data_IF_912715637225
#
_entry.id   IF_912715637225
#
_cell.length_a   1.000
_cell.length_b   1.000
_cell.length_c   1.000
_cell.angle_alpha   90.00
_cell.angle_beta   90.00
_cell.angle_gamma   90.00
#
_symmetry.space_group_name_H-M   'P 1'
#
loop_
_entity.id
_entity.type
_entity.pdbx_description
1 polymer ?
#
# COMPACT_ATOMS: atom_id res chain seq x y z
N UNK A 1 -11.40 -39.52 -30.14
CA UNK A 1 -11.88 -38.12 -30.59
C UNK A 1 -13.22 -38.09 -29.76
N UNK A 2 -12.73 -37.31 -28.39
CA UNK A 2 -13.89 -36.63 -27.49
C UNK A 2 -14.26 -35.28 -27.84
N UNK A 3 -15.48 -35.27 -28.57
CA UNK A 3 -16.32 -34.08 -28.97
C UNK A 3 -16.27 -33.09 -27.53
N UNK A 4 -15.87 -31.90 -27.84
CA UNK A 4 -15.87 -30.89 -26.82
C UNK A 4 -17.36 -30.68 -26.64
N UNK A 5 -18.16 -30.50 -25.66
CA UNK A 5 -19.24 -30.25 -25.76
C UNK A 5 -19.25 -28.73 -25.04
N UNK A 6 -20.29 -27.81 -25.58
CA UNK A 6 -20.08 -26.39 -25.36
C UNK A 6 -20.00 -26.26 -23.50
N UNK A 7 -19.38 -25.56 -23.13
CA UNK A 7 -19.80 -25.21 -21.67
C UNK A 7 -20.83 -24.33 -21.72
N UNK A 8 -21.83 -24.88 -20.63
CA UNK A 8 -23.32 -23.66 -20.96
C UNK A 8 -22.74 -22.33 -19.62
N UNK A 9 -23.48 -21.50 -19.89
CA UNK A 9 -23.29 -19.93 -19.39
C UNK A 9 -24.05 -19.91 -18.35
N UNK A 10 -23.28 -20.78 -17.04
CA UNK A 10 -24.32 -21.31 -15.97
C UNK A 10 -23.99 -20.29 -14.84
N UNK A 11 -24.25 -18.94 -14.85
CA UNK A 11 -23.96 -17.98 -13.67
C UNK A 11 -25.68 -17.86 -12.85
N UNK A 12 -26.46 -18.24 -13.14
CA UNK A 12 -27.82 -17.78 -12.63
C UNK A 12 -28.83 -18.74 -11.31
N UNK A 13 -28.02 -20.13 -11.93
CA UNK A 13 -29.15 -20.95 -11.30
C UNK A 13 -28.33 -22.32 -10.54
N UNK A 14 -28.25 -22.30 -9.46
CA UNK A 14 -27.57 -23.08 -8.56
C UNK A 14 -27.92 -24.70 -8.63
N UNK A 15 -29.52 -24.51 -8.87
CA UNK A 15 -30.16 -26.24 -9.27
C UNK A 15 -29.71 -26.67 -10.84
N UNK A 16 -29.59 -25.59 -11.82
CA UNK A 16 -28.49 -26.23 -13.10
C UNK A 16 -27.28 -26.30 -13.04
N UNK A 17 -26.79 -25.82 -11.87
CA UNK A 17 -25.39 -26.53 -11.67
C UNK A 17 -24.78 -27.69 -11.00
N UNK A 18 -25.60 -28.02 -9.70
CA UNK A 18 -26.29 -29.63 -9.08
C UNK A 18 -26.66 -30.76 -10.49
N UNK A 19 -27.51 -30.56 -11.26
CA UNK A 19 -27.68 -31.54 -12.46
C UNK A 19 -26.61 -31.17 -13.64
N UNK A 20 -25.34 -30.06 -13.92
CA UNK A 20 -24.66 -30.39 -14.77
C UNK A 20 -23.28 -31.38 -13.84
N UNK A 21 -23.47 -30.76 -12.30
CA UNK A 21 -22.39 -31.65 -11.61
C UNK A 21 -22.90 -33.23 -12.09
N UNK A 22 -23.63 -34.22 -11.39
CA UNK A 22 -24.44 -34.99 -11.45
C UNK A 22 -24.30 -36.13 -13.36
N UNK A 23 -24.23 -35.36 -13.94
CA UNK A 23 -23.94 -35.67 -15.48
C UNK A 23 -22.38 -35.61 -15.89
N UNK A 24 -21.11 -35.05 -15.14
CA UNK A 24 -20.28 -35.24 -14.93
C UNK A 24 -19.26 -36.36 -14.26
N UNK A 25 -18.71 -37.26 -14.67
CA UNK A 25 -18.00 -38.02 -14.46
C UNK A 25 -16.59 -38.03 -13.47
N UNK A 26 -16.74 -37.20 -12.39
CA UNK A 26 -15.58 -36.88 -11.52
C UNK A 26 -14.93 -37.77 -10.93
N UNK A 27 -13.83 -38.25 -10.93
CA UNK A 27 -13.21 -39.21 -10.50
C UNK A 27 -12.81 -38.80 -8.93
N UNK A 28 -12.69 -37.69 -8.53
CA UNK A 28 -12.05 -37.24 -7.23
C UNK A 28 -12.73 -36.39 -7.12
N UNK A 29 -13.21 -35.70 -5.70
CA UNK A 29 -13.06 -34.19 -5.13
C UNK A 29 -12.14 -32.99 -5.59
N UNK A 30 -11.05 -33.66 -6.39
CA UNK A 30 -9.50 -32.77 -6.21
C UNK A 30 -10.21 -32.14 -8.20
N UNK A 31 -10.44 -32.81 -8.84
CA UNK A 31 -11.26 -32.40 -9.80
C UNK A 31 -12.31 -31.94 -9.79
N UNK A 32 -13.21 -31.76 -9.25
CA UNK A 32 -14.34 -31.05 -9.14
C UNK A 32 -13.90 -29.32 -8.73
N UNK A 33 -13.06 -29.66 -7.01
CA UNK A 33 -11.93 -28.00 -7.01
C UNK A 33 -11.23 -27.45 -7.84
N UNK A 34 -10.55 -28.38 -8.85
CA UNK A 34 -9.56 -27.84 -9.89
C UNK A 34 -10.87 -27.01 -11.08
N UNK A 35 -11.64 -27.87 -11.44
CA UNK A 35 -12.63 -27.34 -12.15
C UNK A 35 -12.91 -25.49 -12.16
N UNK A 36 -13.24 -25.57 -10.77
CA UNK A 36 -13.97 -24.35 -10.26
C UNK A 36 -12.74 -23.23 -10.10
N UNK A 37 -11.96 -23.67 -9.81
CA UNK A 37 -10.63 -22.90 -9.43
C UNK A 37 -9.67 -22.13 -10.12
N UNK A 38 -9.90 -22.64 -11.34
CA UNK A 38 -9.16 -22.04 -12.60
C UNK A 38 -7.43 -22.56 -12.06
N UNK A 39 -6.32 -22.26 -13.11
CA UNK A 39 -4.70 -22.60 -12.42
C UNK A 39 -4.76 -21.61 -11.19
N UNK A 40 -3.78 -22.39 -10.21
CA UNK A 40 -3.41 -21.98 -8.81
C UNK A 40 -1.90 -21.41 -9.15
N UNK A 41 -2.03 -20.20 -9.76
CA UNK A 41 -0.41 -19.77 -9.39
C UNK A 41 0.03 -19.73 -8.03
N UNK A 42 1.00 -19.72 -7.66
CA UNK A 42 1.87 -19.26 -6.24
C UNK A 42 3.08 -18.41 -6.49
N UNK A 43 3.34 -17.33 -5.71
CA UNK A 43 3.94 -16.30 -5.24
C UNK A 43 5.04 -17.00 -4.26
N UNK A 44 6.53 -17.44 -4.87
CA UNK A 44 7.51 -17.71 -3.75
C UNK A 44 8.42 -16.59 -3.62
N UNK A 45 9.42 -16.68 -2.13
CA UNK A 45 10.25 -16.06 -2.17
C UNK A 45 11.42 -16.75 -2.35
N UNK A 46 12.32 -16.13 -2.73
CA UNK A 46 13.76 -16.67 -2.73
C UNK A 46 14.22 -16.56 -1.21
N UNK A 47 15.23 -17.34 -0.57
CA UNK A 47 15.80 -16.60 0.36
C UNK A 47 16.98 -15.45 0.39
N UNK A 48 17.20 -14.72 1.17
CA UNK A 48 18.04 -13.79 1.12
C UNK A 48 18.84 -13.95 0.53
N UNK A 49 19.83 -13.08 -0.65
CA UNK A 49 20.99 -13.20 -1.62
C UNK A 49 20.72 -13.18 -2.59
N UNK A 50 19.44 -14.19 -2.86
CA UNK A 50 19.43 -14.34 -4.58
C UNK A 50 18.04 -13.10 -5.07
N UNK A 51 18.80 -13.24 -6.22
CA UNK A 51 17.73 -11.88 -7.29
C UNK A 51 17.22 -12.64 -8.32
N UNK A 52 15.84 -12.63 -8.22
CA UNK A 52 14.69 -11.60 -7.50
C UNK A 52 14.14 -12.19 -6.27
N UNK A 53 14.01 -11.84 -5.34
CA UNK A 53 13.39 -11.87 -3.99
C UNK A 53 12.08 -12.57 -4.56
N UNK A 54 11.25 -12.43 -5.10
CA UNK A 54 9.82 -12.78 -5.69
C UNK A 54 9.73 -13.14 -6.82
N UNK A 55 9.22 -14.49 -7.13
CA UNK A 55 9.10 -15.10 -8.62
C UNK A 55 7.63 -15.65 -8.68
N UNK A 56 6.61 -15.54 -9.61
CA UNK A 56 5.60 -16.43 -10.18
C UNK A 56 5.68 -17.98 -10.49
N UNK A 57 5.18 -18.65 -9.94
CA UNK A 57 4.98 -20.10 -10.10
C UNK A 57 3.97 -20.28 -11.18
N UNK A 58 4.05 -21.66 -11.88
CA UNK A 58 2.43 -21.81 -12.29
C UNK A 58 2.81 -23.31 -11.02
N UNK A 59 1.63 -24.15 -11.54
CA UNK A 59 0.81 -25.28 -10.84
C UNK A 59 1.98 -26.52 -10.41
N UNK A 60 2.71 -26.64 -11.75
CA UNK A 60 3.69 -27.26 -11.53
C UNK A 60 5.50 -26.95 -10.79
N UNK A 61 5.12 -25.27 -10.79
CA UNK A 61 5.88 -25.40 -9.84
C UNK A 61 7.11 -24.65 -10.87
N UNK A 62 6.89 -24.31 -11.77
CA UNK A 62 7.86 -24.01 -13.32
C UNK A 62 7.82 -22.49 -13.12
N UNK A 63 8.70 -21.52 -13.40
CA UNK A 63 8.64 -20.13 -13.12
C UNK A 63 7.93 -19.58 -14.54
N UNK A 64 7.41 -18.62 -14.16
CA UNK A 64 6.76 -17.82 -15.51
C UNK A 64 7.53 -16.88 -15.91
N UNK A 65 8.53 -17.07 -16.31
CA UNK A 65 9.76 -16.36 -17.59
C UNK A 65 9.37 -15.17 -17.70
N UNK A 66 8.32 -14.59 -18.22
CA UNK A 66 7.94 -12.66 -18.43
C UNK A 66 8.01 -12.33 -17.63
N UNK A 67 6.97 -12.71 -16.13
CA UNK A 67 7.16 -11.96 -14.97
C UNK A 67 8.29 -12.01 -14.21
N UNK A 68 9.12 -13.38 -14.28
CA UNK A 68 10.52 -13.36 -13.62
C UNK A 68 11.15 -12.05 -13.99
N UNK A 69 11.68 -12.20 -15.76
CA UNK A 69 12.48 -11.09 -16.28
C UNK A 69 12.39 -9.61 -15.57
N UNK A 70 10.63 -9.24 -15.39
CA UNK A 70 10.25 -8.00 -15.27
C UNK A 70 10.27 -7.95 -13.95
N UNK A 71 9.99 -8.70 -13.04
CA UNK A 71 11.08 -8.58 -11.64
C UNK A 71 11.89 -8.60 -11.50
N UNK A 72 12.97 -9.09 -12.02
CA UNK A 72 14.41 -8.60 -12.22
C UNK A 72 15.14 -7.20 -12.86
N UNK A 73 14.35 -6.71 -13.83
CA UNK A 73 14.79 -5.17 -14.13
C UNK A 73 13.92 -4.59 -13.59
N UNK A 74 12.54 -4.72 -12.46
CA UNK A 74 12.39 -3.76 -10.99
C UNK A 74 13.78 -3.75 -10.30
N UNK A 75 13.84 -4.68 -9.39
CA UNK A 75 15.60 -4.78 -8.87
C UNK A 75 16.56 -4.05 -9.54
N UNK A 76 16.67 -4.39 -10.30
CA UNK A 76 18.07 -3.55 -10.94
C UNK A 76 17.91 -2.50 -11.30
N UNK A 77 16.59 -2.01 -11.31
CA UNK A 77 16.20 -0.65 -11.11
C UNK A 77 16.39 0.28 -10.13
N UNK A 78 16.60 -0.47 -8.90
CA UNK A 78 16.55 -0.52 -7.65
C UNK A 78 14.87 0.01 -7.03
N UNK A 79 14.01 -0.74 -7.35
CA UNK A 79 13.10 -0.66 -7.22
C UNK A 79 12.45 -0.99 -5.57
N UNK A 80 11.84 -0.64 -4.71
CA UNK A 80 11.73 -1.30 -3.30
C UNK A 80 10.81 -2.77 -3.64
N UNK A 81 11.59 -3.43 -2.35
CA UNK A 81 11.10 -4.95 -2.01
C UNK A 81 9.70 -5.13 -2.01
N UNK A 82 8.76 -4.35 -1.44
CA UNK A 82 7.82 -4.00 -1.84
C UNK A 82 6.62 -3.99 -2.21
N UNK A 83 7.63 -2.64 -3.58
CA UNK A 83 7.06 -2.93 -4.90
C UNK A 83 7.09 -4.09 -5.55
N UNK A 84 8.34 -4.20 -5.89
CA UNK A 84 8.53 -5.93 -6.41
C UNK A 84 7.50 -7.17 -5.95
N UNK A 85 7.07 -7.05 -4.86
CA UNK A 85 6.32 -7.87 -3.77
C UNK A 85 4.59 -7.79 -4.56
N UNK A 86 4.39 -6.44 -4.60
CA UNK A 86 3.36 -6.27 -4.64
C UNK A 86 3.17 -6.35 -6.19
N UNK A 87 4.29 -6.11 -7.51
CA UNK A 87 3.77 -6.73 -8.72
C UNK A 87 3.61 -7.97 -8.82
N UNK A 88 4.50 -8.49 -7.84
CA UNK A 88 4.73 -9.99 -8.20
C UNK A 88 2.82 -10.67 -7.99
N UNK A 89 2.10 -10.37 -6.90
CA UNK A 89 0.77 -10.56 -6.50
C UNK A 89 -0.13 -10.41 -7.57
N UNK A 90 0.55 -8.88 -8.22
CA UNK A 90 -0.74 -8.55 -9.13
C UNK A 90 -0.85 -9.08 -9.99
N UNK A 91 0.44 -9.29 -11.08
CA UNK A 91 0.83 -9.67 -12.34
C UNK A 91 0.62 -11.53 -12.04
N UNK A 92 0.75 -12.21 -11.09
CA UNK A 92 -0.04 -13.46 -11.13
C UNK A 92 -1.72 -13.04 -11.15
N UNK A 93 -2.22 -12.28 -11.04
CA UNK A 93 -3.72 -12.41 -10.84
C UNK A 93 -3.82 -12.16 -12.32
N UNK A 94 -2.92 -11.29 -13.22
CA UNK A 94 -2.90 -11.01 -14.52
C UNK A 94 -2.78 -12.33 -15.23
N UNK A 95 -2.11 -13.29 -14.91
CA UNK A 95 -1.77 -14.37 -15.60
C UNK A 95 -2.26 -15.14 -15.56
N UNK A 96 -3.39 -15.42 -14.31
CA UNK A 96 -4.40 -16.43 -14.30
C UNK A 96 -5.45 -16.15 -14.88
N UNK A 97 -5.97 -14.76 -15.02
CA UNK A 97 -6.86 -14.45 -16.51
C UNK A 97 -6.45 -14.91 -17.69
N UNK A 98 -5.10 -14.53 -18.15
CA UNK A 98 -4.32 -15.16 -19.13
C UNK A 98 -4.81 -16.89 -19.28
N UNK A 99 -4.36 -17.69 -18.27
CA UNK A 99 -4.82 -18.79 -18.89
C UNK A 99 -6.24 -19.36 -18.92
N UNK A 100 -6.80 -18.70 -17.82
CA UNK A 100 -8.47 -18.73 -18.08
C UNK A 100 -9.29 -18.60 -18.85
N UNK A 101 -8.40 -17.69 -19.68
CA UNK A 101 -9.19 -17.20 -21.33
C UNK A 101 -8.44 -17.78 -22.07
N UNK A 102 -6.97 -18.68 -22.26
CA UNK A 102 -6.01 -19.20 -23.58
C UNK A 102 -5.59 -18.10 -23.95
N UNK A 103 -5.47 -16.86 -23.53
CA UNK A 103 -4.56 -15.88 -24.01
C UNK A 103 -3.33 -15.78 -24.11
N UNK A 104 -2.55 -15.69 -24.85
CA UNK A 104 -1.32 -14.76 -25.02
C UNK A 104 -0.94 -13.85 -24.60
N UNK A 105 -0.05 -13.08 -23.81
CA UNK A 105 0.05 -12.34 -22.97
C UNK A 105 0.24 -10.64 -23.83
N UNK A 106 1.39 -11.71 -25.30
CA UNK A 106 1.58 -10.70 -26.32
C UNK A 106 0.21 -10.32 -27.35
N UNK A 107 -0.60 -10.64 -27.39
CA UNK A 107 -1.98 -10.47 -27.89
C UNK A 107 -2.72 -9.74 -26.97
N UNK A 108 -2.07 -9.19 -25.84
CA UNK A 108 -2.76 -8.35 -25.03
C UNK A 108 -2.87 -7.25 -25.33
N UNK A 109 -4.86 -6.97 -25.60
CA UNK A 109 -5.28 -5.64 -25.91
C UNK A 109 -6.27 -4.51 -25.20
N UNK A 110 -6.72 -3.41 -25.27
CA UNK A 110 -7.90 -2.92 -24.74
C UNK A 110 -8.88 -3.11 -24.73
N UNK A 111 -9.19 -4.33 -25.21
CA UNK A 111 -10.67 -4.99 -24.96
C UNK A 111 -10.19 -6.47 -24.03
N UNK A 112 -9.19 -6.83 -24.04
CA UNK A 112 -8.71 -7.93 -23.31
C UNK A 112 -8.71 -7.10 -21.75
N UNK A 113 -8.03 -6.14 -21.32
CA UNK A 113 -8.01 -4.99 -20.63
C UNK A 113 -9.54 -4.75 -19.88
N UNK A 114 -10.66 -4.50 -20.52
CA UNK A 114 -11.98 -4.73 -19.89
C UNK A 114 -12.71 -5.83 -19.33
N UNK A 115 -12.24 -6.80 -20.10
CA UNK A 115 -12.04 -8.90 -19.51
C UNK A 115 -11.62 -8.90 -18.42
N UNK A 116 -10.19 -8.21 -18.47
CA UNK A 116 -9.88 -8.39 -16.96
C UNK A 116 -10.10 -7.64 -15.99
N UNK A 117 -10.71 -5.78 -15.86
CA UNK A 117 -11.18 -6.25 -15.10
C UNK A 117 -12.60 -6.60 -14.54
N UNK A 118 -13.52 -7.34 -15.22
CA UNK A 118 -14.87 -8.26 -14.85
C UNK A 118 -14.05 -9.10 -14.01
N UNK A 119 -12.72 -9.60 -14.77
CA UNK A 119 -12.63 -10.85 -14.16
C UNK A 119 -12.13 -10.69 -12.69
N UNK A 120 -11.27 -9.55 -12.24
CA UNK A 120 -11.04 -9.42 -11.25
C UNK A 120 -11.98 -8.57 -10.33
N UNK A 121 -13.00 -8.24 -10.63
CA UNK A 121 -14.21 -8.25 -9.74
C UNK A 121 -14.99 -8.93 -9.46
N UNK A 122 -15.43 -10.21 -10.02
CA UNK A 122 -15.51 -11.30 -10.16
C UNK A 122 -14.77 -12.37 -9.04
N UNK A 123 -13.52 -11.99 -8.81
CA UNK A 123 -12.37 -12.63 -8.14
C UNK A 123 -13.02 -12.54 -6.53
N UNK A 124 -12.74 -13.54 -5.49
CA UNK A 124 -13.24 -13.52 -4.35
C UNK A 124 -11.77 -13.79 -4.14
N UNK A 125 -11.34 -12.37 -2.91
CA UNK A 125 -10.10 -13.04 -2.05
C UNK A 125 -10.28 -13.93 -1.39
N UNK A 126 -9.55 -15.13 -1.18
CA UNK A 126 -9.59 -15.86 -0.93
C UNK A 126 -8.60 -16.04 0.74
N UNK A 127 -8.04 -14.77 0.88
CA UNK A 127 -7.73 -14.46 2.27
C UNK A 127 -8.62 -14.50 3.11
N UNK A 128 -8.54 -15.16 4.03
CA UNK A 128 -9.77 -15.03 5.47
C UNK A 128 -9.33 -13.60 5.69
N UNK A 129 -10.20 -12.80 5.29
CA UNK A 129 -10.48 -11.04 6.38
C UNK A 129 -10.70 -11.96 7.55
N UNK A 130 -9.97 -11.19 8.54
CA UNK A 130 -9.95 -11.23 9.79
C UNK A 130 -11.57 -10.03 10.76
N UNK A 131 -12.00 -9.66 9.49
CA UNK A 131 -13.20 -9.28 10.27
C UNK A 131 -14.52 -9.72 8.80
N UNK A 132 -14.42 -11.21 8.84
CA UNK A 132 -15.99 -11.28 8.42
C UNK A 132 -16.51 -10.92 9.24
N UNK A 133 -17.38 -9.55 9.31
CA UNK A 133 -19.00 -9.32 9.14
C UNK A 133 -19.34 -10.27 8.30
N UNK A 134 -20.79 -10.09 8.61
CA UNK A 134 -21.52 -11.03 8.02
C UNK A 134 -22.15 -10.60 6.37
N UNK A 135 -21.24 -9.48 5.43
CA UNK A 135 -21.41 -9.30 3.84
C UNK A 135 -20.40 -9.90 3.19
N UNK A 136 -21.18 -11.42 2.49
CA UNK A 136 -20.76 -12.25 1.36
C UNK A 136 -19.28 -12.32 0.72
N UNK A 137 -18.82 -12.85 0.43
CA UNK A 137 -17.58 -12.90 -0.23
C UNK A 137 -16.84 -11.74 -0.84
N UNK A 138 -15.76 -11.41 -0.04
CA UNK A 138 -14.85 -10.31 -0.31
C UNK A 138 -14.36 -10.25 -1.53
N UNK A 139 -15.13 -8.90 -2.51
CA UNK A 139 -14.56 -8.93 -3.89
C UNK A 139 -13.24 -7.83 -3.81
N UNK A 140 -12.54 -8.20 -5.35
CA UNK A 140 -11.47 -7.23 -4.70
C UNK A 140 -11.77 -5.63 -4.73
N UNK A 141 -11.16 -4.44 -4.31
CA UNK A 141 -11.41 -3.46 -3.79
C UNK A 141 -11.08 -2.81 -4.83
N UNK A 142 -11.78 -1.87 -5.41
CA UNK A 142 -11.12 -0.84 -6.75
C UNK A 142 -10.03 -0.58 -6.58
N UNK A 143 -8.97 -0.29 -5.26
CA UNK A 143 -7.52 0.07 -4.99
C UNK A 143 -6.86 -0.95 -5.52
N UNK A 144 -7.23 -2.59 -4.95
CA UNK A 144 -6.71 -3.74 -5.84
C UNK A 144 -7.03 -3.82 -7.03
N UNK A 145 -7.65 -3.64 -7.70
CA UNK A 145 -8.12 -3.48 -9.42
C UNK A 145 -6.93 -2.65 -9.80
N UNK A 146 -7.18 -1.58 -9.76
CA UNK A 146 -6.62 -0.71 -9.76
C UNK A 146 -4.80 -0.95 -9.95
N UNK A 147 -4.25 -1.10 -8.76
CA UNK A 147 -3.02 -1.64 -8.73
C UNK A 147 -2.40 -3.35 -9.79
N UNK A 148 -3.63 -3.58 -9.98
CA UNK A 148 -3.54 -5.07 -10.71
C UNK A 148 -3.11 -3.98 -12.32
N UNK A 149 -3.79 -3.51 -12.43
CA UNK A 149 -3.54 -2.74 -14.15
C UNK A 149 -2.86 -1.69 -14.03
N UNK A 150 -2.09 -1.10 -13.04
CA UNK A 150 -0.82 -0.20 -13.09
C UNK A 150 0.35 -1.07 -13.30
N UNK A 151 0.48 -2.66 -12.61
CA UNK A 151 1.29 -3.49 -12.91
C UNK A 151 1.73 -4.11 -13.79
N UNK A 152 0.51 -4.40 -14.87
CA UNK A 152 0.52 -4.60 -16.16
C UNK A 152 0.60 -3.49 -17.28
N UNK A 153 0.45 -2.56 -16.71
CA UNK A 153 0.86 -1.44 -17.34
C UNK A 153 2.32 -1.06 -17.73
N UNK A 154 2.64 -1.31 -16.42
CA UNK A 154 4.54 -1.31 -16.37
C UNK A 154 5.15 -2.07 -16.67
N UNK A 155 4.06 -3.34 -16.88
CA UNK A 155 4.98 -4.71 -17.56
C UNK A 155 5.44 -4.52 -18.99
N UNK A 156 4.20 -4.09 -19.54
CA UNK A 156 3.84 -3.36 -20.85
C UNK A 156 4.81 -2.72 -21.51
N UNK A 157 5.30 -1.49 -20.23
CA UNK A 157 6.26 -0.42 -21.01
C UNK A 157 7.41 -1.08 -20.82
N UNK A 158 7.95 -2.25 -19.77
CA UNK A 158 9.47 -2.87 -19.92
C UNK A 158 9.32 -3.99 -20.98
N UNK A 159 7.74 -4.83 -21.37
CA UNK A 159 8.02 -5.72 -22.43
C UNK A 159 8.31 -4.98 -23.63
N UNK A 160 7.52 -3.66 -23.84
CA UNK A 160 8.16 -2.88 -25.32
C UNK A 160 9.91 -2.71 -25.69
N UNK A 161 10.16 -2.18 -24.25
CA UNK A 161 12.19 -1.70 -23.92
C UNK A 161 12.66 -3.32 -24.38
N UNK A 162 11.84 -3.89 -23.87
CA UNK A 162 12.96 -5.31 -24.29
C UNK A 162 12.77 -6.00 -25.58
N UNK A 163 11.53 -5.44 -26.60
CA UNK A 163 11.72 -6.14 -27.62
C UNK A 163 10.54 -6.74 -27.83
N UNK A 164 10.16 -7.63 -26.85
CA UNK A 164 8.97 -8.90 -26.41
C UNK A 164 7.59 -8.06 -26.68
N UNK A 165 7.12 -7.14 -26.58
CA UNK A 165 5.92 -6.53 -27.30
C UNK A 165 5.92 -4.93 -27.93
N UNK A 166 5.32 -5.17 -29.07
CA UNK A 166 5.32 -4.54 -30.12
C UNK A 166 4.47 -2.97 -29.33
N UNK A 167 5.43 -1.74 -29.95
CA UNK A 167 4.53 -0.70 -29.24
C UNK A 167 3.25 -0.44 -29.75
N UNK A 168 2.39 0.86 -29.61
CA UNK A 168 2.03 1.32 -28.61
C UNK A 168 1.68 0.51 -27.30
N UNK A 169 2.11 0.90 -25.64
CA UNK A 169 1.73 0.14 -24.83
C UNK A 169 0.28 0.15 -24.65
N UNK A 170 -0.35 -1.12 -24.71
CA UNK A 170 -2.39 -1.34 -25.11
C UNK A 170 -2.93 -0.60 -23.73
N UNK A 171 -2.13 -0.07 -22.69
CA UNK A 171 -2.76 0.65 -21.58
C UNK A 171 -3.09 1.97 -21.09
N UNK A 172 -2.05 2.39 -22.28
CA UNK A 172 -2.32 4.00 -22.41
C UNK A 172 -2.50 4.59 -23.69
N UNK A 173 -2.63 5.50 -23.46
CA UNK A 173 -3.31 6.72 -25.14
C UNK A 173 -2.16 8.02 -24.71
N UNK A 174 -1.92 8.31 -25.46
CA UNK A 174 -1.25 9.73 -25.64
C UNK A 174 -1.93 10.83 -25.47
N UNK A 175 -2.00 11.49 -24.34
CA UNK A 175 -2.81 12.71 -24.33
C UNK A 175 -2.04 13.79 -24.14
N UNK A 176 -2.43 14.86 -25.78
CA UNK A 176 -1.75 15.97 -25.75
C UNK A 176 -2.36 16.39 -24.71
N UNK A 177 -0.89 17.52 -24.10
CA UNK A 177 -1.85 18.15 -23.25
C UNK A 177 -1.83 19.82 -23.46
N UNK A 178 -3.49 19.86 -24.10
CA UNK A 178 -3.78 21.48 -24.37
C UNK A 178 -3.56 21.90 -23.18
N UNK A 179 -2.32 22.70 -22.96
CA UNK A 179 -2.35 23.76 -21.83
C UNK A 179 -3.41 24.93 -22.28
N UNK A 180 -4.66 25.19 -21.30
CA UNK A 180 -5.23 26.54 -22.07
C UNK A 180 -4.15 27.84 -21.92
N UNK A 181 -4.86 28.37 -23.68
CA UNK A 181 -4.36 29.48 -23.83
C UNK A 181 -3.58 30.62 -23.12
N UNK A 182 -2.31 30.19 -21.97
CA UNK A 182 -2.15 31.70 -21.44
C UNK A 182 -1.84 32.76 -21.99
N UNK A 183 -2.59 34.15 -21.87
CA UNK A 183 -2.75 35.12 -22.62
C UNK A 183 -0.97 35.80 -23.21
N UNK A 184 -1.36 36.15 -23.78
CA UNK A 184 0.50 36.28 -24.41
C UNK A 184 1.36 36.90 -23.23
N UNK A 185 1.31 37.33 -22.20
CA UNK A 185 2.26 37.99 -21.58
C UNK A 185 3.23 38.07 -20.94
N UNK A 186 3.19 36.45 -20.81
CA UNK A 186 3.95 35.47 -20.27
C UNK A 186 4.54 34.10 -20.50
N UNK A 187 4.73 33.97 -21.89
CA UNK A 187 5.22 32.91 -22.65
C UNK A 187 6.98 32.80 -21.90
N UNK A 188 7.02 31.71 -21.24
CA UNK A 188 8.53 31.44 -21.06
C UNK A 188 9.79 30.95 -22.62
N UNK A 189 10.79 31.63 -22.38
CA UNK A 189 11.15 31.60 -23.73
C UNK A 189 11.66 29.98 -24.34
N UNK A 190 11.30 29.11 -23.43
CA UNK A 190 11.35 27.63 -24.19
C UNK A 190 9.75 27.04 -24.14
N UNK A 191 8.73 27.76 -24.00
CA UNK A 191 7.57 26.86 -24.47
C UNK A 191 7.58 26.00 -25.44
N UNK A 192 7.68 26.62 -26.23
CA UNK A 192 8.18 25.59 -27.68
C UNK A 192 8.75 24.38 -27.87
N UNK A 193 9.55 23.95 -27.38
CA UNK A 193 10.19 22.76 -26.67
C UNK A 193 10.13 22.35 -26.17
N UNK A 194 8.65 21.83 -25.30
CA UNK A 194 8.52 21.06 -24.12
C UNK A 194 7.02 20.50 -24.59
N UNK A 195 6.72 20.17 -25.96
CA UNK A 195 5.41 19.40 -25.89
C UNK A 195 5.44 18.06 -25.36
N UNK A 196 5.14 18.19 -24.23
CA UNK A 196 5.10 16.68 -23.81
C UNK A 196 3.90 16.09 -23.47
N UNK A 197 3.68 14.84 -24.89
CA UNK A 197 2.67 14.21 -24.35
C UNK A 197 2.31 13.95 -23.02
N UNK A 198 1.53 13.91 -22.42
CA UNK A 198 1.40 12.79 -20.98
C UNK A 198 0.48 11.61 -21.66
N UNK A 199 1.46 10.58 -21.00
CA UNK A 199 0.99 8.99 -21.58
C UNK A 199 0.30 8.95 -20.34
N UNK A 200 -1.25 9.08 -20.80
CA UNK A 200 -2.08 8.30 -19.30
C UNK A 200 -2.60 6.67 -19.78
N UNK A 201 -2.95 6.47 -18.38
CA UNK A 201 -3.73 5.22 -18.32
C UNK A 201 -4.61 5.37 -19.29
N UNK A 202 -5.25 4.60 -19.87
CA UNK A 202 -7.18 4.54 -20.02
C UNK A 202 -7.74 4.33 -19.33
N UNK A 203 -7.77 2.76 -18.75
CA UNK A 203 -8.57 2.24 -18.46
C UNK A 203 -8.12 2.34 -16.72
N UNK A 204 -8.98 3.03 -15.58
CA UNK A 204 -9.25 2.96 -14.65
C UNK A 204 -10.22 3.14 -14.02
N UNK A 205 -10.77 2.15 -12.60
CA UNK A 205 -11.85 1.57 -12.29
C UNK A 205 -12.11 2.73 -11.33
N UNK A 206 -13.32 3.64 -11.08
CA UNK A 206 -13.42 4.28 -10.05
C UNK A 206 -13.56 3.85 -8.85
N UNK A 207 -13.04 4.98 -8.07
CA UNK A 207 -12.77 4.35 -6.34
C UNK A 207 -12.99 5.65 -5.62
N UNK A 208 -14.15 5.50 -4.77
CA UNK A 208 -14.78 6.22 -3.46
C UNK A 208 -13.19 6.40 -2.98
N UNK A 209 -12.77 7.23 -2.76
CA UNK A 209 -11.19 7.89 -2.01
C UNK A 209 -11.81 8.55 -0.92
N UNK A 210 -12.28 7.81 -0.06
CA UNK A 210 -12.61 8.15 1.81
C UNK A 210 -11.38 8.46 2.41
N UNK A 211 -11.41 9.77 2.28
CA UNK A 211 -10.33 10.41 3.38
C UNK A 211 -10.37 9.75 4.86
N UNK A 212 -9.07 9.76 5.25
CA UNK A 212 -8.74 9.34 6.11
C UNK A 212 -9.14 10.18 7.23
N UNK A 213 -10.23 9.40 8.31
CA UNK A 213 -10.71 10.09 9.48
C UNK A 213 -9.10 10.42 10.31
N UNK A 214 -9.23 11.61 11.02
CA UNK A 214 -8.44 11.54 12.36
C UNK A 214 -8.89 10.79 13.34
N UNK A 215 -8.21 10.17 14.21
CA UNK A 215 -8.44 9.69 15.76
C UNK A 215 -8.86 10.94 16.33
N UNK A 216 -9.98 10.90 17.49
CA UNK A 216 -10.24 11.82 18.35
C UNK A 216 -9.53 12.04 19.67
N UNK A 217 -9.69 12.93 20.18
CA UNK A 217 -8.62 13.26 21.58
C UNK A 217 -8.82 11.68 22.37
N UNK A 218 -10.44 11.26 22.75
CA UNK A 218 -10.88 10.16 23.28
C UNK A 218 -10.65 9.23 22.69
N UNK A 219 -10.40 8.64 21.25
CA UNK A 219 -10.15 7.70 21.33
C UNK A 219 -9.03 7.49 21.20
N UNK A 220 -7.37 8.70 21.18
CA UNK A 220 -6.54 8.34 22.02
C UNK A 220 -6.12 8.17 22.85
N UNK A 221 -6.82 9.18 23.79
CA UNK A 221 -6.82 8.58 25.21
C UNK A 221 -6.93 7.45 25.54
N UNK A 222 -8.35 6.30 25.20
CA UNK A 222 -8.80 5.32 25.50
C UNK A 222 -7.50 4.15 24.76
N UNK A 223 -7.01 4.59 23.51
CA UNK A 223 -6.06 3.40 22.89
C UNK A 223 -4.83 3.67 23.42
N UNK A 224 -4.21 4.50 24.13
CA UNK A 224 -2.98 4.99 25.34
C UNK A 224 -3.15 4.48 26.29
N UNK A 225 -3.98 4.45 26.67
CA UNK A 225 -4.86 3.75 28.00
C UNK A 225 -4.58 2.04 28.12
N UNK A 226 -4.69 1.46 26.75
CA UNK A 226 -4.46 0.25 26.60
C UNK A 226 -3.19 -0.32 25.82
N UNK A 227 -2.46 0.51 26.05
CA UNK A 227 -1.31 0.46 25.69
C UNK A 227 -0.03 -0.16 26.96
N UNK A 228 0.11 -1.42 27.47
CA UNK A 228 1.07 -1.49 28.10
C UNK A 228 2.32 -1.73 28.40
N UNK A 229 2.71 -2.09 26.84
CA UNK A 229 4.14 -1.99 26.98
C UNK A 229 4.84 -0.84 26.60
N UNK A 230 5.76 -0.38 27.24
CA UNK A 230 6.46 1.29 27.02
C UNK A 230 6.80 1.29 25.25
N UNK A 231 7.50 -0.15 24.89
CA UNK A 231 7.95 0.03 23.44
C UNK A 231 6.64 0.41 22.84
N UNK A 232 5.60 -0.39 22.50
CA UNK A 232 3.98 -0.01 21.54
C UNK A 232 3.74 1.14 21.86
N UNK A 233 3.66 2.09 23.28
CA UNK A 233 3.37 3.09 23.37
C UNK A 233 4.46 4.37 23.36
N UNK A 234 5.72 3.99 22.83
CA UNK A 234 6.63 4.85 22.14
C UNK A 234 6.30 4.94 20.67
N UNK A 235 5.71 3.60 19.96
CA UNK A 235 5.39 3.68 18.55
C UNK A 235 4.53 4.97 18.11
N UNK A 236 3.18 4.76 19.05
CA UNK A 236 1.94 5.75 19.12
C UNK A 236 2.58 6.67 18.96
N UNK A 237 3.06 7.26 20.27
CA UNK A 237 4.04 8.57 20.34
C UNK A 237 4.24 9.27 19.84
N UNK A 238 5.42 8.72 19.18
CA UNK A 238 6.27 9.22 18.06
C UNK A 238 5.59 9.52 16.37
N UNK A 239 4.53 8.59 16.19
CA UNK A 239 3.33 9.12 15.23
C UNK A 239 2.51 9.98 14.90
N UNK A 240 2.22 9.79 16.63
CA UNK A 240 1.11 10.83 16.93
C UNK A 240 1.58 11.85 16.74
N UNK A 241 2.84 12.67 17.77
CA UNK A 241 3.21 14.08 17.98
C UNK A 241 4.70 13.98 16.90
N UNK A 242 5.01 13.24 16.41
CA UNK A 242 6.33 13.40 14.81
C UNK A 242 5.76 13.64 14.03
N UNK A 243 4.81 12.84 13.51
CA UNK A 243 3.91 12.08 12.38
C UNK A 243 4.61 11.48 11.11
N UNK A 244 5.61 9.97 12.25
CA UNK A 244 6.28 9.87 11.18
C UNK A 244 5.11 8.57 11.11
N UNK A 245 5.96 8.31 9.55
CA UNK A 245 5.34 6.66 9.07
C UNK A 245 5.63 5.83 9.70
N UNK A 246 5.17 4.76 10.30
CA UNK A 246 4.92 3.58 11.08
C UNK A 246 6.55 2.94 10.24
N UNK A 247 7.07 2.43 9.20
CA UNK A 247 8.14 2.12 8.65
C UNK A 247 9.99 3.15 8.65
N UNK A 248 9.48 4.72 9.20
CA UNK A 248 10.25 5.44 9.21
C UNK A 248 10.40 5.68 11.11
N UNK A 249 9.69 5.24 11.95
CA UNK A 249 9.39 4.84 13.02
C UNK A 249 10.01 3.83 13.45
N UNK A 250 9.88 2.66 12.97
CA UNK A 250 10.30 0.76 12.90
C UNK A 250 12.06 1.09 12.50
N UNK A 251 12.33 1.74 11.85
CA UNK A 251 13.25 2.11 11.13
C UNK A 251 14.44 3.17 12.25
N UNK A 252 14.64 3.84 13.27
CA UNK A 252 14.61 4.43 14.00
C UNK A 252 15.80 4.15 14.75
N UNK A 253 17.26 4.45 14.81
CA UNK A 253 18.21 3.87 15.44
C UNK A 253 18.14 5.01 16.34
N UNK A 254 19.29 4.63 17.76
CA UNK A 254 19.38 5.09 19.12
C UNK A 254 20.17 6.31 18.70
N UNK A 255 21.10 6.38 17.70
CA UNK A 255 21.63 7.63 17.22
C UNK A 255 20.53 8.68 16.62
N UNK A 256 19.66 8.44 16.54
CA UNK A 256 18.55 9.16 15.62
C UNK A 256 17.91 10.01 16.49
N UNK A 257 17.85 9.98 17.89
CA UNK A 257 17.30 10.53 19.17
C UNK A 257 18.12 11.45 19.83
N UNK A 258 17.77 12.86 19.66
CA UNK A 258 19.01 13.96 19.98
C UNK A 258 17.76 14.14 21.55
N UNK A 259 18.12 13.45 22.54
CA UNK A 259 17.18 14.08 23.60
C UNK A 259 17.38 15.27 24.22
N UNK A 260 18.39 15.88 24.36
CA UNK A 260 18.96 17.32 24.76
C UNK A 260 17.69 18.26 23.72
N UNK A 261 18.07 17.98 22.67
CA UNK A 261 17.60 19.28 21.56
C UNK A 261 16.05 18.59 20.82
N UNK A 262 15.49 17.81 21.86
CA UNK A 262 13.89 17.05 21.29
C UNK A 262 13.63 16.83 20.07
N UNK A 263 14.91 16.34 19.67
CA UNK A 263 14.49 16.04 17.53
C UNK A 263 14.83 14.32 17.47
N UNK A 264 14.28 13.80 16.54
CA UNK A 264 14.11 13.02 16.07
C UNK A 264 14.71 13.02 14.26
N UNK A 265 15.78 12.89 14.36
CA UNK A 265 16.54 12.87 12.57
C UNK A 265 15.89 11.19 11.95
N UNK A 266 15.00 11.58 10.95
CA UNK A 266 14.44 10.28 9.96
C UNK A 266 15.28 10.25 8.92
N UNK A 267 15.82 9.47 8.84
CA UNK A 267 16.70 9.18 7.63
C UNK A 267 16.45 7.96 6.63
N UNK A 268 16.96 7.83 5.41
CA UNK A 268 16.74 7.33 4.32
C UNK A 268 17.38 5.60 4.42
N UNK A 269 16.66 4.54 5.47
CA UNK A 269 17.53 3.75 5.50
C UNK A 269 16.61 2.76 4.72
N UNK A 270 17.97 1.67 4.43
CA UNK A 270 17.33 0.35 3.42
C UNK A 270 17.54 -0.64 4.48
N UNK A 271 18.08 -1.14 5.60
CA UNK A 271 18.62 -2.08 6.24
C UNK A 271 17.88 -2.56 7.11
N UNK A 272 17.01 -2.23 7.30
CA UNK A 272 16.07 -3.16 8.33
C UNK A 272 15.72 -4.25 7.70
N UNK A 273 15.92 -5.49 8.43
CA UNK A 273 16.04 -6.83 8.01
C UNK A 273 14.46 -7.54 7.93
N UNK A 274 13.46 -6.78 8.65
CA UNK A 274 12.29 -7.07 8.19
C UNK A 274 11.26 -6.00 7.05
N UNK A 275 12.14 -5.28 6.35
CA UNK A 275 11.76 -4.81 5.51
C UNK A 275 11.10 -3.92 5.98
N UNK A 276 10.80 -2.90 7.10
CA UNK A 276 10.51 -1.57 7.20
C UNK A 276 11.00 -0.47 6.83
N UNK A 277 10.68 0.37 5.77
CA UNK A 277 11.36 1.21 5.53
C UNK A 277 10.82 2.77 5.25
N UNK A 278 11.09 3.59 4.87
CA UNK A 278 10.67 5.50 5.05
C UNK A 278 10.23 5.51 3.18
N UNK A 279 9.48 5.81 3.24
CA UNK A 279 8.93 5.59 1.62
C UNK A 279 9.52 6.99 1.04
N UNK A 280 9.84 8.41 1.97
CA UNK A 280 10.77 9.30 1.63
C UNK A 280 12.17 9.07 1.28
N UNK A 281 12.53 9.69 0.65
CA UNK A 281 13.86 9.34 -0.63
C UNK A 281 14.77 10.99 0.45
N UNK A 282 13.94 11.41 1.04
CA UNK A 282 14.25 13.06 2.26
C UNK A 282 14.87 12.67 3.04
N UNK A 283 15.86 13.09 3.65
CA UNK A 283 16.21 13.02 5.34
C UNK A 283 15.54 14.44 5.84
N UNK A 284 14.65 13.97 7.14
CA UNK A 284 14.77 15.52 8.06
C UNK A 284 14.28 15.18 8.89
N UNK A 285 14.18 16.27 9.72
CA UNK A 285 14.85 16.58 11.15
C UNK A 285 12.93 17.26 11.47
N UNK A 286 12.62 16.48 12.81
CA UNK A 286 11.45 16.30 13.17
C UNK A 286 11.75 16.68 14.88
N UNK A 287 11.08 17.89 14.93
CA UNK A 287 10.92 18.89 16.55
C UNK A 287 10.03 17.82 17.31
N UNK A 288 10.45 17.32 18.53
CA UNK A 288 9.10 17.00 19.28
C UNK A 288 9.11 17.19 20.32
N UNK A 289 8.16 18.29 20.77
CA UNK A 289 7.77 19.26 21.81
C UNK A 289 7.25 18.68 22.82
N UNK A 290 6.35 17.90 22.84
CA UNK A 290 5.78 16.68 23.54
C UNK A 290 7.06 15.54 24.16
N UNK A 291 6.90 16.33 25.91
CA UNK A 291 7.43 15.76 26.58
C UNK A 291 7.64 14.12 26.72
N UNK A 292 5.85 13.50 27.15
CA UNK A 292 5.77 12.46 27.00
C UNK A 292 6.11 11.45 26.04
N UNK A 293 6.43 11.45 25.14
CA UNK A 293 6.95 10.74 23.63
C UNK A 293 8.51 10.36 23.85
N UNK A 294 9.07 11.37 23.88
CA UNK A 294 11.05 11.31 24.19
C UNK A 294 10.84 10.43 25.89
N UNK A 295 9.97 10.90 26.77
CA UNK A 295 10.36 10.13 28.11
C UNK A 295 9.86 8.79 28.11
N UNK A 296 8.78 8.86 27.56
CA UNK A 296 8.52 6.93 26.90
C UNK A 296 8.98 6.37 26.16
N UNK A 297 10.18 6.74 25.04
CA UNK A 297 11.19 6.19 24.92
C UNK A 297 12.25 6.02 25.11
N UNK A 298 12.67 6.83 26.18
CA UNK A 298 13.71 6.65 26.78
C UNK A 298 13.72 5.68 28.13
N UNK A 299 12.03 5.80 28.92
CA UNK A 299 12.26 4.70 29.63
C UNK A 299 11.91 3.42 28.56
N UNK A 300 11.68 3.05 27.48
CA UNK A 300 11.62 1.82 26.81
C UNK A 300 13.15 1.53 27.09
N UNK A 301 14.05 2.42 26.01
CA UNK A 301 15.12 2.29 25.89
C UNK A 301 16.30 2.08 27.26
N UNK A 302 15.71 2.18 28.14
CA UNK A 302 16.57 1.88 29.42
C UNK A 302 16.37 0.92 30.31
N UNK A 303 14.89 0.38 30.40
CA UNK A 303 14.20 -0.20 31.12
C UNK A 303 13.66 -1.78 30.31
N UNK A 304 13.02 -1.55 29.24
CA UNK A 304 12.51 -2.73 28.57
C UNK A 304 13.10 -2.90 27.30
N UNK A 305 14.13 -2.08 26.72
CA UNK A 305 14.83 -2.36 25.54
C UNK A 305 16.04 -3.94 25.87
N UNK A 306 16.27 -5.15 25.07
CA UNK A 306 17.49 -5.91 25.61
C UNK A 306 18.51 -5.45 25.51
N UNK A 307 19.53 -5.62 26.51
CA UNK A 307 20.42 -4.98 26.67
C UNK A 307 21.84 -5.99 25.49
N UNK A 308 21.44 -7.26 25.96
CA UNK A 308 22.25 -7.64 24.45
C UNK A 308 21.98 -7.58 23.60
N UNK A 309 22.30 -6.95 22.76
CA UNK A 309 22.11 -6.54 21.60
C UNK A 309 22.64 -5.28 20.81
N UNK A 310 23.68 -5.72 19.54
CA UNK A 310 24.48 -4.87 18.81
C UNK A 310 23.59 -4.01 17.91
N UNK A 311 22.50 -4.70 17.88
CA UNK A 311 21.22 -4.09 16.62
C UNK A 311 21.11 -2.57 16.92
N UNK A 312 21.83 -1.36 16.02
CA UNK A 312 21.41 -0.14 16.37
C UNK A 312 19.39 0.12 16.29
N UNK A 313 18.78 -0.21 15.98
CA UNK A 313 17.20 -0.30 16.19
C UNK A 313 17.17 -0.21 17.45
N UNK A 314 15.78 0.98 17.48
CA UNK A 314 15.53 1.25 18.70
C UNK A 314 14.43 0.31 19.38
N UNK A 315 13.45 -0.20 18.24
CA UNK A 315 12.34 -1.10 18.45
C UNK A 315 12.93 -2.30 18.51
N UNK A 316 12.96 -2.95 19.44
CA UNK A 316 12.67 -4.75 19.32
C UNK A 316 11.57 -5.39 19.42
N UNK A 317 11.93 -6.66 19.29
CA UNK A 317 10.75 -7.92 19.60
C UNK A 317 10.33 -7.83 20.80
N UNK A 318 11.46 -7.68 21.64
CA UNK A 318 11.34 -7.76 23.47
C UNK A 318 10.56 -9.01 23.61
N UNK A 319 10.71 -9.11 25.30
CA UNK A 319 10.03 -10.15 25.84
C UNK A 319 10.87 -11.63 25.88
N UNK A 320 11.01 -12.40 26.35
CA UNK A 320 12.07 -13.85 26.63
C UNK A 320 11.69 -14.52 26.10
N UNK A 321 11.76 -14.53 24.86
CA UNK A 321 11.59 -15.40 23.19
C UNK A 321 13.14 -15.70 22.47
N UNK A 322 13.54 -16.47 21.84
CA UNK A 322 14.53 -16.52 21.24
C UNK A 322 14.77 -15.28 20.25
N UNK A 323 13.65 -14.69 19.54
CA UNK A 323 13.69 -13.28 18.66
C UNK A 323 13.62 -12.16 19.18
N UNK A 324 13.83 -12.16 20.59
CA UNK A 324 13.54 -10.60 21.42
C UNK A 324 14.66 -9.90 20.93
N UNK A 325 15.71 -9.87 20.64
CA UNK A 325 17.13 -8.56 19.67
C UNK A 325 16.63 -8.14 18.37
N UNK A 326 15.57 -8.99 17.38
CA UNK A 326 15.25 -9.02 16.35
C UNK A 326 14.58 -7.30 16.53
N UNK A 327 15.00 -6.86 15.20
CA UNK A 327 14.05 -5.61 14.97
C UNK A 327 12.90 -5.94 14.96
N UNK A 328 12.08 -4.48 15.88
CA UNK A 328 10.47 -4.82 15.63
C UNK A 328 9.29 -4.88 14.03
N UNK A 329 9.00 -5.60 13.50
CA UNK A 329 8.26 -5.51 11.97
C UNK A 329 7.15 -4.32 12.37
N UNK A 330 6.76 -4.25 10.94
CA UNK A 330 5.23 -3.76 10.60
C UNK A 330 3.90 -4.97 11.17
N UNK A 331 4.19 -5.75 10.35
CA UNK A 331 3.28 -6.55 10.70
C UNK A 331 2.74 -7.01 12.30
N UNK A 332 3.96 -6.99 13.49
CA UNK A 332 4.07 -7.07 14.42
C UNK A 332 2.99 -5.47 15.31
N UNK A 333 3.75 -4.66 14.52
CA UNK A 333 3.43 -3.70 15.22
C UNK A 333 1.68 -3.29 14.90
N UNK A 334 1.41 -3.46 13.70
CA UNK A 334 -0.07 -3.63 12.87
C UNK A 334 -0.81 -4.47 13.66
N UNK A 335 -0.54 -5.82 14.57
CA UNK A 335 -1.04 -6.36 14.99
C UNK A 335 -1.21 -6.00 16.32
N UNK A 336 -0.39 -5.47 16.87
CA UNK A 336 -0.44 -5.10 18.54
C UNK A 336 -1.06 -3.58 18.98
N UNK A 337 -1.41 -2.85 17.77
CA UNK A 337 -1.97 -1.63 17.44
C UNK A 337 -3.86 -2.03 17.36
N UNK A 338 -4.17 -3.16 16.63
CA UNK A 338 -5.05 -3.76 16.24
C UNK A 338 -5.97 -4.40 17.56
N UNK A 339 -5.03 -5.27 18.13
CA UNK A 339 -5.52 -6.11 19.88
C UNK A 339 -5.62 -4.63 20.65
N UNK A 340 -4.87 -3.37 20.68
CA UNK A 340 -5.13 -2.09 21.56
C UNK A 340 -6.24 -1.33 21.09
N UNK A 341 -6.11 -1.59 19.79
CA UNK A 341 -7.36 -0.55 19.36
C UNK A 341 -8.79 -1.23 19.64
N UNK A 342 -9.08 -2.78 19.46
CA UNK A 342 -9.90 -3.72 19.99
C UNK A 342 -10.25 -3.40 21.43
N UNK A 343 -9.38 -3.56 22.11
CA UNK A 343 -10.09 -3.76 23.87
C UNK A 343 -10.24 -1.85 24.03
N UNK A 344 -9.52 -0.99 23.79
CA UNK A 344 -10.12 0.36 23.73
C UNK A 344 -11.36 0.36 23.51
N UNK A 345 -11.98 -0.23 22.63
CA UNK A 345 -13.55 -0.20 22.18
C UNK A 345 -13.27 0.70 20.44
N UNK A 346 -11.96 1.32 19.62
CA UNK A 346 -12.12 2.04 18.59
C UNK A 346 -11.87 1.77 17.22
N UNK A 347 -11.88 -0.27 17.60
CA UNK A 347 -11.33 -0.95 16.16
C UNK A 347 -12.61 -0.55 14.85
N UNK A 348 -12.11 0.02 14.34
CA UNK A 348 -12.71 -0.09 12.66
C UNK A 348 -11.45 -0.10 11.69
N UNK A 349 -12.26 0.09 10.38
CA UNK A 349 -11.49 -0.51 9.34
C UNK A 349 -10.71 0.55 8.88
N UNK A 350 -10.83 1.79 9.38
CA UNK A 350 -9.76 3.21 9.26
C UNK A 350 -9.16 3.13 10.26
N UNK A 351 -8.69 2.91 11.59
CA UNK A 351 -8.30 2.72 12.85
C UNK A 351 -7.02 1.94 12.35
N UNK A 352 -5.95 2.56 11.93
CA UNK A 352 -4.63 1.76 11.59
C UNK A 352 -3.62 2.98 12.15
N UNK A 353 -2.07 1.97 12.40
CA UNK A 353 -1.26 2.96 13.06
C UNK A 353 -0.90 3.83 11.97
N UNK A 354 -1.09 3.92 10.37
CA UNK A 354 -1.22 5.57 9.93
C UNK A 354 -2.28 6.19 9.78
N UNK A 355 -3.11 5.81 10.68
CA UNK A 355 -4.44 6.90 11.78
C UNK A 355 -3.03 7.90 12.41
N UNK A 356 -2.61 7.81 13.20
CA UNK A 356 -1.79 8.62 14.00
C UNK A 356 -1.24 9.97 13.21
N UNK A 357 -0.55 9.23 12.17
CA UNK A 357 0.57 10.13 10.98
C UNK A 357 -1.02 11.01 10.30
N UNK A 358 -2.08 10.62 10.39
CA UNK A 358 -3.40 11.29 9.55
C UNK A 358 -3.88 11.79 10.62
N UNK A 359 -4.04 11.77 12.23
CA UNK A 359 -4.09 12.82 13.14
C UNK A 359 -3.36 13.67 13.40
N UNK A 360 -2.10 13.66 13.47
CA UNK A 360 -0.89 14.68 13.62
C UNK A 360 -0.76 15.55 12.64
N UNK A 361 -1.34 15.02 11.11
CA UNK A 361 -1.41 16.07 9.66
C UNK A 361 -2.48 17.26 10.50
N UNK A 362 -3.68 16.42 10.44
CA UNK A 362 -4.94 17.08 10.14
C UNK A 362 -4.52 18.28 11.81
N UNK A 363 -4.28 17.75 13.12
CA UNK A 363 -4.20 18.81 13.95
C UNK A 363 -2.72 19.77 13.80
N UNK A 364 -2.13 19.70 13.37
CA UNK A 364 -1.12 20.79 12.68
C UNK A 364 -1.57 21.72 11.44
N UNK A 365 -2.68 21.04 10.82
CA UNK A 365 -3.39 22.02 10.01
C UNK A 365 -4.12 23.05 10.22
N UNK A 366 -5.00 22.15 11.40
CA UNK A 366 -6.00 22.77 11.49
C UNK A 366 -5.53 24.27 12.90
N UNK A 367 -4.56 23.72 13.37
CA UNK A 367 -3.27 24.57 14.35
C UNK A 367 -2.43 25.71 13.49
N UNK A 368 -2.96 25.97 12.05
CA UNK A 368 -2.93 27.18 11.13
C UNK A 368 -0.72 26.67 10.83
N UNK A 369 -0.84 25.70 10.66
CA UNK A 369 0.61 25.50 10.27
C UNK A 369 0.08 25.21 8.48
N UNK A 370 1.39 26.18 7.96
CA UNK A 370 1.17 26.33 6.71
C UNK A 370 1.11 24.86 5.35
N UNK A 371 0.92 24.57 4.41
CA UNK A 371 0.84 23.38 3.73
C UNK A 371 2.62 22.90 3.34
N UNK A 372 3.26 24.37 3.17
CA UNK A 372 4.63 24.03 2.52
C UNK A 372 5.18 22.89 3.89
N UNK A 373 5.28 24.01 4.66
CA UNK A 373 5.82 23.47 6.30
C UNK A 373 5.45 22.25 6.37
N UNK A 374 3.85 21.66 6.32
CA UNK A 374 3.48 20.74 6.90
C UNK A 374 4.14 19.43 5.90
N UNK A 375 3.92 19.95 4.44
CA UNK A 375 4.38 18.58 3.43
C UNK A 375 6.39 18.39 4.27
N UNK A 376 6.96 19.42 4.29
CA UNK A 376 8.22 18.73 4.44
C UNK A 376 8.76 18.71 5.79
N UNK A 377 7.33 18.72 7.01
CA UNK A 377 7.55 18.16 8.22
C UNK A 377 6.75 16.55 8.04
N UNK A 378 5.86 16.33 7.48
CA UNK A 378 5.94 15.17 6.73
C UNK A 378 6.50 13.85 5.78
N UNK A 379 7.54 14.73 5.33
CA UNK A 379 8.03 14.31 4.37
C UNK A 379 7.47 13.80 3.03
N UNK A 380 6.77 14.43 2.74
CA UNK A 380 5.59 13.95 1.53
C UNK A 380 6.68 14.87 0.21
N UNK A 381 6.89 13.74 -1.16
CA UNK A 381 7.73 13.97 -2.22
C UNK A 381 6.56 14.79 -3.52
N UNK A 382 5.51 14.27 -3.18
CA UNK A 382 4.50 15.35 -4.11
C UNK A 382 3.31 16.32 -2.87
N UNK A 383 2.97 17.68 -3.59
CA UNK A 383 2.00 18.13 -2.69
C UNK A 383 1.22 17.70 -2.94
N UNK A 384 0.16 16.87 -3.72
CA UNK A 384 -0.93 16.25 -3.60
C UNK A 384 -0.94 15.26 -2.32
N UNK A 385 0.33 14.59 -1.45
CA UNK A 385 -0.35 14.07 -0.37
C UNK A 385 -0.68 14.47 0.26
N UNK A 386 -0.40 16.16 0.42
CA UNK A 386 -0.68 16.84 1.97
C UNK A 386 -2.14 17.40 1.60
N UNK A 387 -2.11 17.61 0.29
CA UNK A 387 -3.46 18.24 0.21
C UNK A 387 -4.89 17.45 0.16
N UNK A 388 -4.37 16.13 0.69
CA UNK A 388 -5.60 15.74 1.67
C UNK A 388 -6.12 15.89 2.80
N UNK A 389 -5.29 16.67 3.62
CA UNK A 389 -5.21 17.25 4.79
C UNK A 389 -5.64 18.55 4.72
N UNK A 390 -5.31 18.59 3.81
CA UNK A 390 -5.89 20.37 3.92
C UNK A 390 -7.55 20.95 2.87
N UNK A 391 -8.22 19.76 3.22
CA UNK A 391 -9.62 20.10 2.87
C UNK A 391 -9.99 20.82 3.76
N UNK A 392 -10.69 21.59 4.18
CA UNK A 392 -10.99 22.89 4.86
C UNK A 392 -12.24 22.23 5.43
N UNK A 393 -12.93 22.06 6.99
CA UNK A 393 -13.55 21.05 6.78
C UNK A 393 -14.85 22.77 7.31
N UNK A 394 -16.10 22.55 7.06
CA UNK A 394 -16.68 22.98 6.74
C UNK A 394 -17.30 24.10 8.09
N UNK A 395 -16.38 23.70 8.97
CA UNK A 395 -16.23 24.62 10.54
C UNK A 395 -15.15 25.87 10.04
N UNK A 396 -14.39 25.45 9.69
CA UNK A 396 -12.75 25.91 9.43
C UNK A 396 -13.40 27.08 8.42
N UNK A 397 -14.27 27.04 7.07
CA UNK A 397 -14.98 28.05 6.53
C UNK A 397 -15.57 29.03 6.56
N UNK A 398 -16.45 28.45 7.77
CA UNK A 398 -17.30 29.44 8.58
C UNK A 398 -16.55 30.28 9.25
N UNK A 399 -15.56 30.09 10.12
CA UNK A 399 -14.53 30.46 11.01
C UNK A 399 -13.73 31.47 10.26
N UNK A 400 -12.93 31.16 9.11
CA UNK A 400 -12.68 31.94 8.41
C UNK A 400 -12.84 33.09 7.71
N UNK A 401 -14.69 32.73 7.01
CA UNK A 401 -15.76 34.00 6.88
C UNK A 401 -15.86 34.82 7.53
N UNK A 402 -16.53 34.42 9.07
CA UNK A 402 -16.72 34.90 10.26
C UNK A 402 -15.25 35.94 10.50
N UNK A 403 -13.77 35.71 10.06
CA UNK A 403 -13.07 36.64 10.46
C UNK A 403 -13.02 37.26 9.61
N UNK A 404 -13.15 36.99 8.24
CA UNK A 404 -12.97 37.91 7.06
C UNK A 404 -14.05 38.82 7.24
N UNK A 405 -15.00 38.38 7.45
CA UNK A 405 -16.26 39.48 7.58
C UNK A 405 -16.04 40.71 8.91
N UNK A 406 -15.33 40.65 9.95
CA UNK A 406 -14.80 41.05 11.20
C UNK A 406 -16.16 41.04 11.88
N UNK A 407 -16.35 39.38 11.72
CA UNK A 407 -17.48 38.82 13.03
C UNK A 407 -16.58 38.00 14.37
N UNK A 408 -17.24 38.22 15.31
CA UNK A 408 -16.47 37.84 16.05
C UNK A 408 -17.04 36.38 16.07
N UNK A 409 -16.11 35.27 16.22
CA UNK A 409 -16.35 34.33 16.56
C UNK A 409 -17.71 34.00 17.90
#
# INVERSE_FOLDING_TARGET
>A
MVAQRPVPKVRSNLLALVDYLDTCDFTSKAEVFTFFRGPIMQVTRTPEGTVPRYFVCDDAGNSVEPIHDFLRYLDARGSSPNTIRSYAYDLRRVWEFFEARGLKWQGFNISNAVDLIAYLHDRIDVRPSRSATAAGPDRLSPATVNRALAAMSSFCDWAIIAGTLTPPNPMRVSKSINKPAVTDRHRPFFEGISRRSASVRVIRVRSVHRLPRPLSDDQIERLLAELTSLRDRALVLLMLHGGLRPGEALSLHLEDIAYGRRRVTVRCRADHPKGARGKSRVERVVDLHDGQALDTISAYVMRDRPRETETPFIFLVGGNGTRRSEPFSYAALAKAFARAAERAGIKSPGVTPHALRHTHATRMWEAGMRELTLQRRLGHASPESTRIYTRVSDATVLAEYSRAMGLKP
#
